data_IF_401773426964
#
_entry.id   IF_401773426964
#
_cell.length_a   1.000
_cell.length_b   1.000
_cell.length_c   1.000
_cell.angle_alpha   90.00
_cell.angle_beta   90.00
_cell.angle_gamma   90.00
#
_symmetry.space_group_name_H-M   'P 1'
#
loop_
_entity.id
_entity.type
_entity.pdbx_description
1 polymer ?
#
# COMPACT_ATOMS: atom_id res chain seq x y z
N UNK A 1 75.90 17.43 3.89
CA UNK A 1 74.64 17.83 4.27
C UNK A 1 74.11 17.40 3.05
N UNK A 2 73.32 16.28 2.81
CA UNK A 2 72.30 15.77 1.93
C UNK A 2 71.03 16.37 2.43
N UNK A 3 70.44 17.44 1.86
CA UNK A 3 68.90 17.76 1.96
C UNK A 3 67.95 17.00 1.29
N UNK A 4 67.05 16.22 2.12
CA UNK A 4 65.86 15.46 1.42
C UNK A 4 64.47 16.95 1.05
N UNK A 5 63.77 16.69 -0.05
CA UNK A 5 62.65 17.31 -0.35
C UNK A 5 61.97 16.46 -0.41
N UNK A 6 60.65 16.27 0.44
CA UNK A 6 60.02 15.88 0.54
C UNK A 6 58.44 16.50 -0.21
N UNK A 7 58.44 15.90 -1.59
CA UNK A 7 57.31 16.46 -2.49
C UNK A 7 56.20 15.44 -1.47
N UNK A 8 54.82 16.93 -0.96
CA UNK A 8 53.67 16.62 -0.65
C UNK A 8 52.63 16.36 -1.60
N UNK A 9 52.39 15.53 -2.28
CA UNK A 9 51.29 15.28 -2.63
C UNK A 9 49.29 15.64 -2.10
N UNK A 10 49.43 17.08 -2.57
CA UNK A 10 47.77 17.35 -1.98
C UNK A 10 46.90 16.44 -3.19
N UNK A 11 46.16 15.53 -2.53
CA UNK A 11 45.26 14.58 -3.74
C UNK A 11 44.25 15.40 -3.50
N UNK A 12 43.74 16.34 -4.33
CA UNK A 12 42.43 17.00 -4.49
C UNK A 12 41.50 16.07 -4.67
N UNK A 13 40.40 16.05 -3.56
CA UNK A 13 39.13 15.20 -3.88
C UNK A 13 38.79 15.99 -4.64
N UNK A 14 38.54 15.89 -5.77
CA UNK A 14 37.02 15.96 -6.64
C UNK A 14 35.58 15.85 -6.40
N UNK A 15 34.80 16.48 -5.56
CA UNK A 15 33.84 16.14 -5.27
C UNK A 15 33.11 16.76 -6.57
N UNK A 16 32.97 15.39 -7.11
CA UNK A 16 31.58 15.54 -8.30
C UNK A 16 30.48 16.02 -7.90
N UNK A 17 29.94 17.43 -7.85
CA UNK A 17 28.59 18.66 -7.74
C UNK A 17 27.63 17.24 -8.55
N UNK A 18 27.12 16.43 -8.10
CA UNK A 18 25.79 15.94 -9.02
C UNK A 18 24.55 17.13 -9.84
N UNK A 19 24.37 17.35 -11.05
CA UNK A 19 23.46 18.04 -11.47
C UNK A 19 22.01 17.85 -10.92
N UNK A 20 21.52 19.62 -10.53
CA UNK A 20 20.00 19.20 -10.60
C UNK A 20 19.42 19.96 -11.27
N UNK A 21 18.03 19.60 -11.34
CA UNK A 21 17.05 19.78 -12.13
C UNK A 21 15.74 20.42 -11.89
N UNK A 22 15.10 21.85 -11.21
CA UNK A 22 14.38 22.50 -10.40
C UNK A 22 13.55 23.10 -11.88
N UNK A 23 11.97 22.69 -11.64
CA UNK A 23 10.60 22.78 -12.28
C UNK A 23 9.87 23.34 -12.21
N UNK A 24 8.70 24.10 -12.10
CA UNK A 24 7.68 24.22 -11.40
C UNK A 24 6.75 24.97 -13.36
N UNK A 25 5.84 24.36 -12.53
CA UNK A 25 4.69 24.99 -13.91
C UNK A 25 3.38 24.43 -13.04
N UNK A 26 2.39 25.98 -13.74
CA UNK A 26 0.98 25.41 -12.86
C UNK A 26 0.21 26.07 -14.33
N UNK A 27 -1.05 24.66 -14.64
CA UNK A 27 -1.83 24.82 -15.49
C UNK A 27 -3.26 25.64 -14.59
N UNK A 28 -4.00 26.13 -15.36
CA UNK A 28 -5.13 26.49 -15.14
C UNK A 28 -6.20 25.34 -15.82
N UNK A 29 -6.96 24.81 -14.40
CA UNK A 29 -8.04 23.98 -14.55
C UNK A 29 -9.38 24.43 -13.95
N UNK A 30 -10.52 22.97 -14.08
CA UNK A 30 -11.83 23.66 -13.47
C UNK A 30 -11.65 21.93 -12.78
N UNK A 31 -12.52 21.99 -11.88
CA UNK A 31 -12.81 20.58 -10.76
C UNK A 31 -13.50 19.69 -11.51
N UNK A 32 -12.87 18.70 -11.46
CA UNK A 32 -13.38 17.33 -12.44
C UNK A 32 -12.45 16.82 -13.49
N UNK A 33 -11.09 17.59 -13.07
CA UNK A 33 -10.04 17.29 -14.29
C UNK A 33 -9.38 15.85 -14.16
N UNK A 34 -8.26 15.76 -15.08
CA UNK A 34 -7.47 14.49 -15.16
C UNK A 34 -6.24 15.13 -14.69
N UNK A 35 -5.42 14.19 -13.81
CA UNK A 35 -3.85 14.12 -13.84
C UNK A 35 -3.84 12.95 -14.05
N UNK A 36 -2.83 13.06 -14.97
CA UNK A 36 -1.80 11.55 -15.77
C UNK A 36 -0.35 12.14 -15.51
N UNK A 37 0.39 11.28 -14.16
CA UNK A 37 1.64 11.38 -14.04
C UNK A 37 2.13 9.63 -14.44
N UNK A 38 3.31 9.92 -15.18
CA UNK A 38 4.29 9.21 -15.75
C UNK A 38 5.53 8.97 -16.33
N UNK A 39 6.43 8.70 -14.97
CA UNK A 39 7.44 8.64 -14.59
C UNK A 39 8.48 7.06 -14.38
N UNK A 40 9.90 7.51 -15.02
CA UNK A 40 10.47 6.08 -15.13
C UNK A 40 11.18 5.82 -13.92
N UNK A 41 11.54 7.00 -13.26
CA UNK A 41 11.99 6.67 -11.58
C UNK A 41 11.80 8.32 -10.65
N UNK A 42 11.78 7.35 -9.46
CA UNK A 42 11.41 9.00 -8.37
C UNK A 42 10.25 9.03 -7.48
N UNK A 43 9.66 9.63 -6.73
CA UNK A 43 8.59 9.92 -5.99
C UNK A 43 7.25 10.48 -6.65
N UNK A 44 6.20 10.29 -6.71
CA UNK A 44 5.34 11.02 -7.03
C UNK A 44 4.25 11.04 -5.59
N UNK A 45 4.21 12.29 -5.27
CA UNK A 45 3.19 13.11 -3.99
C UNK A 45 2.24 14.15 -4.82
N UNK A 46 0.94 13.51 -4.07
CA UNK A 46 -0.13 14.77 -5.14
C UNK A 46 -1.06 15.09 -3.94
N UNK A 47 -1.05 16.36 -3.32
CA UNK A 47 -2.04 16.82 -2.86
C UNK A 47 -3.06 17.64 -3.30
N UNK A 48 -4.58 17.42 -2.91
CA UNK A 48 -5.71 18.21 -3.30
C UNK A 48 -5.65 19.10 -2.75
N UNK A 49 -6.15 20.41 -2.73
CA UNK A 49 -6.38 21.70 -1.35
C UNK A 49 -7.84 22.23 -1.77
N UNK A 50 -7.89 22.37 -0.59
CA UNK A 50 -9.71 23.06 -1.21
C UNK A 50 -9.77 24.25 -1.61
N UNK A 51 -10.17 24.54 -2.68
CA UNK A 51 -10.55 25.54 -3.16
C UNK A 51 -9.75 26.26 -4.18
N UNK A 52 -8.68 25.22 -4.44
CA UNK A 52 -7.63 25.49 -5.83
C UNK A 52 -8.57 25.26 -7.09
N UNK A 53 -7.83 25.77 -7.93
CA UNK A 53 -8.25 25.83 -9.65
C UNK A 53 -7.25 25.99 -10.67
N UNK A 54 -6.42 25.27 -10.13
CA UNK A 54 -4.94 25.11 -10.88
C UNK A 54 -4.32 23.94 -10.55
N UNK A 55 -3.52 23.19 -11.60
CA UNK A 55 -2.53 22.04 -11.29
C UNK A 55 -1.22 23.05 -10.80
N UNK A 56 -0.47 22.97 -9.71
CA UNK A 56 0.97 23.13 -9.67
C UNK A 56 1.70 21.98 -9.87
N UNK A 57 3.03 21.79 -10.70
CA UNK A 57 3.87 20.94 -10.71
C UNK A 57 5.28 21.46 -10.34
N UNK A 58 5.51 20.81 -9.02
CA UNK A 58 7.05 20.83 -9.12
C UNK A 58 8.01 19.87 -9.45
N UNK A 59 9.07 19.72 -9.88
CA UNK A 59 9.55 18.79 -10.19
C UNK A 59 10.98 18.88 -9.51
N UNK A 60 11.94 18.62 -8.91
CA UNK A 60 12.81 17.99 -8.62
C UNK A 60 13.72 16.70 -9.41
N UNK A 61 14.74 17.20 -9.78
CA UNK A 61 15.55 15.87 -10.76
C UNK A 61 17.31 15.84 -9.79
N UNK A 62 18.23 15.35 -9.19
CA UNK A 62 19.26 15.03 -9.32
C UNK A 62 20.01 13.86 -9.99
N UNK A 63 20.66 13.99 -11.03
CA UNK A 63 21.15 13.64 -11.74
C UNK A 63 23.16 13.51 -11.38
N UNK A 64 23.57 11.63 -11.02
CA UNK A 64 24.62 12.06 -11.07
C UNK A 64 25.39 10.90 -11.87
N UNK A 65 26.20 10.91 -12.58
CA UNK A 65 27.01 10.78 -13.61
C UNK A 65 29.08 10.64 -13.06
N UNK A 66 29.18 10.26 -14.25
CA UNK A 66 30.81 10.50 -13.69
C UNK A 66 31.57 11.92 -13.95
N UNK A 67 30.95 13.00 -15.00
CA UNK A 67 31.53 14.10 -14.78
C UNK A 67 29.87 15.44 -15.45
N UNK A 68 30.20 15.90 -15.07
CA UNK A 68 29.42 17.44 -15.83
C UNK A 68 28.40 17.47 -16.60
N UNK A 69 29.17 17.13 -17.64
CA UNK A 69 28.76 16.84 -18.99
C UNK A 69 27.92 16.06 -19.32
N UNK A 70 28.22 14.70 -19.06
CA UNK A 70 27.35 13.45 -19.14
C UNK A 70 25.86 13.50 -18.13
N UNK A 71 26.04 14.01 -17.24
CA UNK A 71 24.80 14.79 -16.11
C UNK A 71 23.73 16.09 -17.28
N UNK A 72 24.65 17.13 -17.90
CA UNK A 72 23.78 17.76 -18.86
C UNK A 72 22.76 17.06 -19.47
N UNK A 73 23.94 16.21 -20.70
CA UNK A 73 23.60 15.53 -21.52
C UNK A 73 22.15 14.57 -21.16
N UNK A 74 22.73 14.04 -20.56
CA UNK A 74 21.24 12.88 -19.77
C UNK A 74 20.09 13.66 -20.14
N UNK A 75 19.99 15.18 -19.22
CA UNK A 75 18.88 15.95 -18.37
C UNK A 75 17.76 16.12 -20.06
N UNK A 76 19.26 16.84 -21.05
CA UNK A 76 19.01 17.02 -22.06
C UNK A 76 17.90 15.98 -23.03
N UNK A 77 18.76 14.59 -23.00
CA UNK A 77 17.81 13.71 -23.59
C UNK A 77 16.46 13.01 -22.80
N UNK A 78 16.83 13.39 -21.99
CA UNK A 78 15.47 12.85 -20.92
C UNK A 78 14.29 14.37 -20.55
N UNK A 79 13.72 15.04 -21.19
CA UNK A 79 13.48 16.08 -20.78
C UNK A 79 12.14 15.19 -20.16
N UNK A 80 11.56 16.60 -19.05
CA UNK A 80 10.32 16.86 -18.61
C UNK A 80 9.44 17.18 -19.41
N UNK A 81 7.94 16.44 -19.81
CA UNK A 81 7.03 16.74 -20.69
C UNK A 81 6.04 16.87 -19.88
N UNK A 82 5.06 18.29 -20.54
CA UNK A 82 4.26 18.59 -20.00
C UNK A 82 3.13 18.77 -20.95
N UNK A 83 1.87 18.32 -20.99
CA UNK A 83 1.27 18.59 -21.35
C UNK A 83 -0.40 18.95 -21.10
N UNK A 84 -1.03 19.91 -21.66
CA UNK A 84 -2.50 20.23 -20.98
C UNK A 84 -3.10 20.01 -22.04
N UNK A 85 -4.46 18.99 -22.12
CA UNK A 85 -5.59 19.05 -23.19
C UNK A 85 -7.10 19.15 -22.49
N UNK A 86 -7.50 20.31 -22.58
CA UNK A 86 -8.43 21.14 -21.57
C UNK A 86 -7.98 20.99 -20.45
N UNK A 87 -8.97 20.12 -19.70
CA UNK A 87 -8.81 19.66 -17.90
C UNK A 87 -7.68 18.66 -18.01
N UNK A 88 -7.19 18.08 -18.27
CA UNK A 88 -6.39 17.21 -18.23
C UNK A 88 -5.00 17.82 -18.40
N UNK A 89 -4.22 17.14 -16.82
CA UNK A 89 -2.67 17.79 -17.11
C UNK A 89 -1.96 16.24 -16.93
N UNK A 90 -0.74 16.24 -18.29
CA UNK A 90 -0.05 15.06 -18.05
C UNK A 90 1.16 15.33 -17.91
N UNK A 91 2.10 14.84 -16.92
CA UNK A 91 3.32 15.09 -16.77
C UNK A 91 4.02 13.38 -17.07
N UNK A 92 4.74 13.96 -18.27
CA UNK A 92 5.68 12.63 -18.18
C UNK A 92 7.04 12.93 -18.44
N UNK A 93 7.93 11.97 -17.79
CA UNK A 93 8.97 11.55 -17.64
C UNK A 93 9.85 10.38 -17.70
N UNK A 94 9.74 9.96 -19.22
CA UNK A 94 9.79 8.20 -19.12
C UNK A 94 11.73 8.73 -19.87
N UNK A 95 12.29 7.83 -19.31
CA UNK A 95 13.46 7.22 -19.37
C UNK A 95 13.21 6.76 -20.39
N UNK A 96 14.90 6.71 -21.64
CA UNK A 96 14.85 5.86 -23.00
C UNK A 96 14.72 3.92 -22.15
N UNK A 97 14.16 3.37 -22.08
CA UNK A 97 14.21 2.16 -21.99
C UNK A 97 14.45 1.01 -23.40
N UNK A 98 16.13 1.62 -23.29
CA UNK A 98 17.28 0.73 -23.70
C UNK A 98 18.05 -0.04 -22.43
N UNK A 99 17.66 -1.33 -22.23
CA UNK A 99 18.21 -2.12 -21.47
C UNK A 99 19.89 -2.25 -21.59
N UNK A 100 20.69 -1.42 -21.41
CA UNK A 100 21.81 -1.94 -21.17
C UNK A 100 22.58 -2.92 -20.41
N UNK A 101 22.93 -3.84 -20.73
CA UNK A 101 23.22 -5.18 -20.07
C UNK A 101 24.70 -4.68 -19.40
N UNK A 102 25.06 -3.68 -19.13
CA UNK A 102 26.13 -3.26 -18.65
C UNK A 102 26.04 -3.25 -16.61
N UNK A 103 26.30 -4.32 -16.42
CA UNK A 103 26.26 -4.76 -14.77
C UNK A 103 27.31 -4.36 -14.22
N UNK A 104 28.47 -3.92 -14.93
CA UNK A 104 30.03 -3.11 -14.28
C UNK A 104 29.13 -1.32 -14.04
N UNK A 105 28.57 -0.69 -14.78
CA UNK A 105 28.37 0.89 -14.19
C UNK A 105 27.42 1.00 -13.54
N UNK A 106 26.73 0.21 -13.03
CA UNK A 106 25.24 0.43 -12.36
C UNK A 106 25.63 1.29 -11.13
N UNK A 107 26.72 1.25 -10.72
CA UNK A 107 26.52 1.53 -8.93
C UNK A 107 27.61 3.22 -8.94
N UNK A 108 27.41 3.87 -10.45
CA UNK A 108 28.02 5.20 -10.22
C UNK A 108 26.99 6.23 -10.46
N UNK A 109 25.73 5.61 -11.38
CA UNK A 109 24.63 6.30 -11.78
C UNK A 109 23.46 6.45 -11.05
N UNK A 110 23.20 7.33 -10.42
CA UNK A 110 22.18 7.49 -9.36
C UNK A 110 21.48 8.52 -10.11
N UNK A 111 20.04 8.11 -10.09
CA UNK A 111 19.15 9.67 -10.47
C UNK A 111 18.44 9.67 -9.01
N UNK A 112 18.06 10.42 -8.78
CA UNK A 112 17.11 10.84 -7.95
C UNK A 112 15.93 11.83 -8.46
N UNK A 113 14.60 11.94 -7.88
CA UNK A 113 13.56 12.88 -8.51
C UNK A 113 12.41 12.78 -7.71
N UNK A 114 11.77 14.04 -6.80
CA UNK A 114 10.54 13.61 -6.35
C UNK A 114 9.70 14.64 -7.42
N UNK A 115 8.36 14.46 -7.95
CA UNK A 115 7.09 15.03 -8.27
C UNK A 115 6.45 15.30 -7.42
N UNK A 116 6.36 16.52 -7.07
CA UNK A 116 4.83 17.10 -5.86
C UNK A 116 4.46 17.90 -6.66
N UNK A 117 2.61 17.39 -6.83
CA UNK A 117 1.81 17.51 -7.54
C UNK A 117 0.58 18.32 -6.32
N UNK A 118 0.06 19.70 -6.73
CA UNK A 118 -0.93 20.02 -6.24
C UNK A 118 -2.09 20.28 -7.07
N UNK A 119 -3.31 19.98 -6.79
CA UNK A 119 -4.23 20.15 -7.37
C UNK A 119 -5.73 20.54 -6.75
N UNK A 120 -6.97 20.48 -7.47
CA UNK A 120 -8.07 20.93 -6.47
C UNK A 120 -8.74 19.59 -6.41
N UNK A 121 -9.60 19.16 -5.11
CA UNK A 121 -10.17 18.14 -4.81
C UNK A 121 -11.01 17.53 -5.67
N UNK A 122 -11.58 17.79 -6.43
CA UNK A 122 -12.34 16.73 -7.66
C UNK A 122 -11.57 16.51 -8.61
N UNK A 123 -10.76 15.95 -8.49
CA UNK A 123 -9.36 15.48 -9.89
C UNK A 123 -9.77 13.95 -9.72
N UNK A 124 -9.48 13.49 -10.80
CA UNK A 124 -8.81 11.87 -11.39
C UNK A 124 -7.56 11.76 -11.49
N UNK A 125 -6.94 11.07 -10.74
CA UNK A 125 -5.26 10.53 -10.92
C UNK A 125 -4.67 9.46 -11.29
N UNK A 126 -4.05 9.26 -12.54
CA UNK A 126 -3.13 8.24 -12.71
C UNK A 126 -2.30 8.64 -12.86
N UNK A 127 -1.46 7.68 -11.38
CA UNK A 127 0.14 7.83 -11.39
C UNK A 127 1.15 6.58 -12.08
N UNK A 128 2.46 6.51 -12.53
CA UNK A 128 3.03 5.52 -11.92
C UNK A 128 4.40 6.17 -12.23
N UNK A 129 5.18 5.11 -11.80
CA UNK A 129 6.58 5.01 -11.39
C UNK A 129 7.17 3.70 -11.39
N UNK A 130 8.45 3.48 -11.90
CA UNK A 130 9.28 2.21 -11.89
C UNK A 130 9.95 2.12 -9.92
N UNK A 131 10.39 2.79 -9.96
CA UNK A 131 11.05 2.95 -8.43
C UNK A 131 11.02 3.52 -7.12
N UNK A 132 9.85 5.10 -7.30
CA UNK A 132 9.60 5.26 -6.05
C UNK A 132 8.36 5.44 -5.62
N UNK A 133 7.99 6.24 -4.26
CA UNK A 133 6.76 5.93 -3.67
C UNK A 133 6.34 7.15 -4.61
N UNK A 134 4.60 6.44 -4.08
CA UNK A 134 3.40 7.26 -4.78
C UNK A 134 2.74 7.54 -2.84
N UNK A 135 2.74 8.78 -3.52
CA UNK A 135 1.64 9.10 -1.94
C UNK A 135 0.17 9.90 -2.74
N UNK A 136 -0.60 10.21 -1.96
CA UNK A 136 -2.32 10.56 -2.71
C UNK A 136 -2.74 11.32 -1.53
N UNK A 137 -2.97 12.81 -1.43
CA UNK A 137 -4.13 12.62 -0.51
C UNK A 137 -4.57 13.98 -0.68
N UNK A 138 -6.12 13.70 0.07
CA UNK A 138 -7.17 14.68 -0.22
C UNK A 138 -8.20 14.39 -1.10
N UNK A 139 -7.79 13.62 -2.07
CA UNK A 139 -8.71 13.61 -3.25
C UNK A 139 -10.05 13.38 -3.05
N UNK A 140 -10.85 13.67 -3.82
CA UNK A 140 -12.07 13.64 -4.00
C UNK A 140 -12.19 12.95 -5.67
N UNK A 141 -12.06 11.80 -5.79
CA UNK A 141 -12.00 11.51 -7.22
C UNK A 141 -11.32 10.36 -7.49
N UNK A 142 -11.67 9.54 -8.23
CA UNK A 142 -10.71 8.30 -8.87
C UNK A 142 -9.23 8.55 -8.62
N UNK A 143 -8.26 7.24 -7.74
CA UNK A 143 -7.44 7.09 -7.81
C UNK A 143 -6.19 6.00 -8.59
N UNK A 144 -5.56 5.79 -9.28
CA UNK A 144 -4.76 4.70 -9.81
C UNK A 144 -3.74 4.65 -9.88
N UNK A 145 -2.87 4.41 -8.96
CA UNK A 145 -0.87 4.51 -8.39
C UNK A 145 -0.84 3.20 -9.06
N UNK A 146 0.55 2.89 -10.00
CA UNK A 146 1.13 1.83 -10.44
C UNK A 146 2.51 1.92 -9.98
N UNK A 147 3.70 1.80 -8.87
CA UNK A 147 4.86 1.50 -8.62
C UNK A 147 5.66 0.12 -8.70
N UNK A 148 6.99 0.12 -9.28
CA UNK A 148 7.40 -1.31 -9.25
C UNK A 148 8.27 -1.55 -8.01
N UNK A 149 8.96 -0.67 -7.53
CA UNK A 149 9.90 -0.67 -6.08
C UNK A 149 8.88 -0.09 -4.92
N UNK A 150 8.36 0.89 -4.87
CA UNK A 150 8.09 1.90 -4.01
C UNK A 150 6.86 1.23 -3.05
N UNK A 151 6.32 2.11 -2.20
CA UNK A 151 5.33 2.06 -1.67
C UNK A 151 3.98 2.66 -1.89
N UNK A 152 3.08 2.47 -2.09
CA UNK A 152 1.73 3.18 -2.23
C UNK A 152 1.03 3.81 -0.74
N UNK A 153 0.74 5.03 -0.53
CA UNK A 153 0.32 5.38 0.51
C UNK A 153 -1.10 6.72 0.11
N UNK A 154 -2.53 6.12 0.31
CA UNK A 154 -3.92 7.02 0.32
C UNK A 154 -4.47 7.72 1.12
N UNK A 155 -4.60 8.84 1.28
CA UNK A 155 -4.87 9.26 2.81
C UNK A 155 -6.18 10.52 2.42
N UNK A 156 -7.16 10.13 2.85
CA UNK A 156 -8.21 10.66 2.74
C UNK A 156 -8.92 10.95 1.47
N UNK A 157 -8.85 9.83 0.93
CA UNK A 157 -9.65 9.82 -0.38
C UNK A 157 -11.12 9.29 -0.61
N UNK A 158 -11.79 10.28 -1.29
CA UNK A 158 -13.00 10.15 -1.47
C UNK A 158 -13.53 9.53 -3.05
N UNK A 159 -13.60 8.03 -3.25
CA UNK A 159 -13.60 7.74 -4.31
C UNK A 159 -12.95 6.49 -4.74
N UNK A 160 -12.74 5.64 -5.54
CA UNK A 160 -12.27 4.60 -5.92
C UNK A 160 -11.24 4.50 -6.06
N UNK A 161 -10.07 3.87 -5.47
CA UNK A 161 -8.88 3.52 -5.64
C UNK A 161 -8.15 2.26 -5.96
N UNK A 162 -7.19 1.91 -6.97
CA UNK A 162 -6.65 1.41 -7.37
C UNK A 162 -5.35 1.00 -7.24
N UNK A 163 -4.34 0.64 -6.63
CA UNK A 163 -2.92 0.54 -6.29
C UNK A 163 -2.56 -0.62 -6.27
N UNK A 164 -1.53 -0.83 -7.16
CA UNK A 164 -0.79 -2.02 -7.21
C UNK A 164 1.35 -1.19 -6.96
N UNK A 165 1.77 -2.49 -6.08
CA UNK A 165 3.06 -2.22 -6.28
C UNK A 165 3.99 -3.76 -6.28
N UNK A 166 4.87 -3.73 -6.58
CA UNK A 166 5.81 -5.11 -6.35
C UNK A 166 6.21 -5.37 -5.40
N UNK A 167 7.23 -4.25 -5.01
CA UNK A 167 8.12 -4.59 -3.56
C UNK A 167 7.57 -4.22 -2.60
N UNK A 168 7.17 -2.94 -2.65
CA UNK A 168 6.41 -1.39 -1.26
C UNK A 168 5.42 -2.45 -0.68
N UNK A 169 5.15 -1.65 0.69
CA UNK A 169 4.24 -2.07 1.07
C UNK A 169 2.74 -0.99 0.57
N UNK A 170 1.61 -1.48 1.16
CA UNK A 170 0.61 -0.30 0.93
C UNK A 170 -0.21 0.49 2.10
N UNK A 171 -0.43 1.81 2.17
CA UNK A 171 -0.45 2.14 3.39
C UNK A 171 -2.57 2.97 2.93
N UNK A 172 -3.52 3.00 3.19
CA UNK A 172 -4.86 3.09 3.33
C UNK A 172 -5.29 3.95 4.66
N UNK A 173 -5.15 5.18 4.69
CA UNK A 173 -5.88 5.86 6.44
C UNK A 173 -7.24 6.95 5.77
N UNK A 174 -8.46 6.55 5.89
CA UNK A 174 -9.93 7.56 6.39
C UNK A 174 -10.06 7.53 4.55
N UNK A 175 -10.03 6.11 3.97
CA UNK A 175 -10.55 6.35 2.32
C UNK A 175 -11.89 5.76 2.73
N UNK A 176 -12.80 6.63 1.50
CA UNK A 176 -14.19 6.06 1.65
C UNK A 176 -14.18 5.31 -0.17
N UNK A 177 -14.84 4.20 -0.42
CA UNK A 177 -15.33 4.00 -1.87
C UNK A 177 -14.93 2.74 -2.30
N UNK A 178 -14.61 2.28 -3.21
CA UNK A 178 -13.94 0.49 -3.66
C UNK A 178 -12.54 0.87 -4.16
N UNK A 179 -12.12 0.34 -2.91
CA UNK A 179 -10.90 0.05 -2.55
C UNK A 179 -10.19 -1.55 -2.94
N UNK A 180 -9.26 -1.22 -4.35
CA UNK A 180 -8.71 -2.42 -5.05
C UNK A 180 -6.43 -2.69 -4.59
N UNK A 181 -6.22 -3.14 -3.71
CA UNK A 181 -4.50 -2.45 -3.58
C UNK A 181 -4.14 -4.77 -3.71
N UNK A 182 -3.16 -4.23 -4.22
CA UNK A 182 -2.40 -5.52 -4.66
C UNK A 182 -1.04 -4.91 -4.40
N UNK A 183 -0.08 -5.91 -3.81
CA UNK A 183 1.32 -5.61 -3.47
C UNK A 183 1.57 -7.28 -3.40
N UNK A 184 3.42 -7.66 -4.16
CA UNK A 184 4.12 -8.84 -3.94
C UNK A 184 4.65 -9.03 -3.00
N UNK A 185 5.49 -7.70 -2.65
CA UNK A 185 6.26 -8.61 -1.53
C UNK A 185 6.02 -7.57 0.04
N UNK A 186 5.57 -6.22 -0.16
CA UNK A 186 4.93 -5.27 1.14
C UNK A 186 3.62 -6.07 2.12
N UNK A 187 3.99 -5.69 3.14
CA UNK A 187 2.03 -5.55 3.75
C UNK A 187 1.19 -4.21 3.60
N UNK A 188 0.13 -4.90 3.90
CA UNK A 188 -1.20 -4.18 3.75
C UNK A 188 -2.10 -3.30 4.53
N UNK A 189 -1.42 -2.24 5.02
CA UNK A 189 -1.78 -1.75 6.37
C UNK A 189 -3.51 -0.50 5.81
N UNK A 190 -4.44 -0.71 6.39
CA UNK A 190 -5.50 -0.12 6.01
C UNK A 190 -6.20 0.76 7.80
N UNK A 191 -6.36 1.84 7.46
CA UNK A 191 -7.24 2.23 8.70
C UNK A 191 -8.02 3.32 8.43
N UNK A 192 -9.35 3.56 9.16
CA UNK A 192 -10.28 4.53 8.82
C UNK A 192 -11.27 3.92 8.13
N UNK A 193 -12.42 4.73 7.62
CA UNK A 193 -12.72 4.81 6.44
C UNK A 193 -13.60 3.63 6.19
N UNK A 194 -14.93 3.37 4.81
CA UNK A 194 -15.39 2.50 4.41
C UNK A 194 -15.06 2.50 3.23
N UNK A 195 -16.29 1.93 2.42
CA UNK A 195 -16.82 1.13 1.10
C UNK A 195 -16.42 -0.60 1.32
N UNK A 196 -16.30 -0.67 -0.21
CA UNK A 196 -15.66 -2.03 -0.18
C UNK A 196 -13.92 -2.54 -0.24
N UNK A 197 -13.38 -3.44 0.65
CA UNK A 197 -12.01 -3.57 0.15
C UNK A 197 -11.76 -4.85 -0.24
N UNK A 198 -10.85 -4.43 -1.58
CA UNK A 198 -9.98 -6.05 -1.58
C UNK A 198 -8.39 -5.94 -1.24
N UNK A 199 -7.81 -6.54 -0.86
CA UNK A 199 -6.60 -6.43 -0.66
C UNK A 199 -5.71 -7.96 -0.42
N UNK A 200 -4.74 -7.55 -1.93
CA UNK A 200 -3.67 -8.80 -1.57
C UNK A 200 -2.20 -8.86 -1.03
N UNK A 201 -1.49 -9.42 -0.96
CA UNK A 201 -0.23 -9.56 -0.92
C UNK A 201 0.48 -10.78 -1.12
N UNK A 202 1.08 -11.19 -1.16
CA UNK A 202 1.85 -12.86 -1.61
C UNK A 202 3.13 -12.59 -0.21
N UNK A 203 3.78 -11.87 0.29
CA UNK A 203 4.56 -11.85 1.23
C UNK A 203 4.24 -11.41 2.25
N UNK A 204 3.96 -9.95 2.53
CA UNK A 204 3.66 -9.20 4.00
C UNK A 204 2.25 -9.64 4.87
N UNK A 205 2.73 -9.23 5.51
CA UNK A 205 1.25 -9.25 6.11
C UNK A 205 0.06 -8.33 6.08
N UNK A 206 -1.44 -8.34 6.48
CA UNK A 206 -2.22 -7.63 6.34
C UNK A 206 -2.84 -7.31 7.84
N UNK A 207 -3.07 -6.01 7.79
CA UNK A 207 -3.69 -4.93 9.31
C UNK A 207 -4.74 -4.33 8.35
N UNK A 208 -6.02 -4.45 8.90
CA UNK A 208 -7.19 -3.62 8.91
C UNK A 208 -7.49 -3.38 10.55
N UNK A 209 -8.29 -1.83 10.58
CA UNK A 209 -8.23 -1.27 11.56
C UNK A 209 -8.93 -0.19 11.54
N UNK A 210 -10.43 -0.34 12.37
CA UNK A 210 -11.31 0.60 12.06
C UNK A 210 -11.93 0.72 10.70
N UNK A 211 -12.31 -0.17 9.99
CA UNK A 211 -13.09 0.03 8.42
C UNK A 211 -14.44 -0.30 8.71
N UNK A 212 -15.28 0.31 7.37
CA UNK A 212 -16.68 0.07 7.92
C UNK A 212 -17.02 -0.33 6.52
N UNK A 213 -17.45 -1.93 6.30
CA UNK A 213 -17.91 -2.31 5.09
C UNK A 213 -17.47 -3.39 5.06
N UNK A 214 -17.79 -4.21 3.75
CA UNK A 214 -17.38 -5.73 3.25
C UNK A 214 -15.55 -5.68 2.71
N UNK A 215 -15.15 -6.35 3.71
CA UNK A 215 -13.48 -6.63 3.12
C UNK A 215 -13.58 -8.39 2.31
N UNK A 216 -12.65 -7.86 1.66
CA UNK A 216 -12.12 -9.91 0.83
C UNK A 216 -10.29 -9.51 1.18
N UNK A 217 -9.98 -10.04 1.96
CA UNK A 217 -8.09 -9.96 2.22
C UNK A 217 -7.42 -11.61 1.80
N UNK A 218 -6.16 -11.34 0.97
CA UNK A 218 -5.97 -12.26 1.18
C UNK A 218 -3.93 -12.38 1.27
N UNK A 219 -3.41 -13.22 1.82
CA UNK A 219 -1.52 -13.53 1.84
C UNK A 219 -0.96 -14.69 1.73
N UNK A 220 -0.21 -14.49 0.95
CA UNK A 220 0.23 -16.62 1.24
C UNK A 220 1.23 -16.40 2.55
N UNK A 221 2.27 -15.72 2.22
CA UNK A 221 3.19 -15.42 3.49
C UNK A 221 3.07 -14.98 5.13
N UNK A 222 2.26 -13.70 5.21
CA UNK A 222 1.92 -13.27 6.32
C UNK A 222 1.11 -13.54 6.89
N UNK A 223 0.53 -13.06 8.25
CA UNK A 223 -0.23 -13.34 8.92
C UNK A 223 -1.68 -11.85 8.38
N UNK A 224 -2.60 -12.29 8.98
CA UNK A 224 -3.83 -11.49 8.70
C UNK A 224 -4.03 -10.70 10.39
N UNK A 225 -4.39 -9.51 10.60
CA UNK A 225 -5.11 -9.05 11.59
C UNK A 225 -5.87 -7.97 11.29
N UNK A 226 -7.02 -8.20 11.93
CA UNK A 226 -8.40 -7.10 11.90
C UNK A 226 -8.80 -6.87 13.31
N UNK A 227 -9.19 -5.66 13.34
CA UNK A 227 -9.82 -5.11 14.63
C UNK A 227 -10.72 -4.10 14.53
N UNK A 228 -11.66 -4.14 14.87
CA UNK A 228 -12.81 -2.79 15.09
C UNK A 228 -13.51 -2.83 13.79
N UNK A 229 -14.11 -3.71 13.14
CA UNK A 229 -14.58 -3.96 11.81
C UNK A 229 -16.38 -3.84 12.06
N UNK A 230 -16.39 -3.29 11.26
CA UNK A 230 -18.47 -3.27 10.32
C UNK A 230 -18.71 -3.98 9.49
N UNK A 231 -18.76 -4.62 9.41
CA UNK A 231 -19.62 -5.22 7.76
C UNK A 231 -19.19 -6.82 7.59
N UNK A 232 -19.23 -7.34 6.43
CA UNK A 232 -18.68 -8.74 6.17
C UNK A 232 -17.27 -8.59 6.13
N UNK A 233 -16.43 -9.84 6.55
CA UNK A 233 -15.36 -10.25 6.50
C UNK A 233 -14.49 -11.13 5.71
N UNK A 234 -13.89 -11.72 4.31
CA UNK A 234 -13.25 -12.58 3.91
C UNK A 234 -11.75 -12.36 3.94
N UNK A 235 -11.23 -13.82 4.86
CA UNK A 235 -9.89 -13.15 5.52
C UNK A 235 -8.80 -15.14 5.47
N UNK A 236 -7.91 -14.47 4.00
CA UNK A 236 -6.99 -15.74 3.44
C UNK A 236 -5.74 -15.23 3.67
N UNK A 237 -5.09 -16.61 4.95
CA UNK A 237 -3.42 -16.62 4.79
C UNK A 237 -2.89 -18.36 4.35
N UNK A 238 -1.96 -18.32 3.77
CA UNK A 238 -1.64 -19.65 3.48
C UNK A 238 -0.06 -20.37 4.76
N UNK A 239 0.52 -19.13 4.96
CA UNK A 239 1.59 -19.19 6.10
C UNK A 239 1.31 -18.91 7.16
N UNK A 240 0.60 -17.91 7.79
CA UNK A 240 0.82 -16.75 8.52
C UNK A 240 -0.44 -17.02 9.69
N UNK A 241 -0.36 -16.56 10.78
CA UNK A 241 -1.34 -17.18 12.01
C UNK A 241 -2.73 -15.96 11.45
N UNK A 242 -3.82 -15.73 11.99
CA UNK A 242 -5.38 -14.81 12.06
C UNK A 242 -5.56 -14.40 13.24
N UNK A 243 -5.19 -12.91 13.58
CA UNK A 243 -5.97 -12.25 14.79
C UNK A 243 -6.95 -11.72 14.44
N UNK A 244 -8.77 -12.09 15.32
CA UNK A 244 -9.00 -10.87 15.09
C UNK A 244 -9.71 -10.33 16.32
N UNK A 245 -9.88 -9.08 16.38
CA UNK A 245 -10.36 -8.16 17.85
C UNK A 245 -11.64 -7.50 17.21
N UNK A 246 -12.78 -7.97 17.87
CA UNK A 246 -14.28 -7.86 17.60
C UNK A 246 -14.88 -6.85 18.51
N UNK A 247 -15.10 -5.68 18.62
CA UNK A 247 -14.91 -4.53 19.66
C UNK A 247 -16.25 -4.65 19.56
N UNK A 248 -17.06 -4.59 18.51
CA UNK A 248 -18.34 -4.33 18.04
C UNK A 248 -19.14 -5.38 18.25
N UNK A 249 -20.66 -5.50 18.17
CA UNK A 249 -21.50 -6.68 18.26
C UNK A 249 -21.38 -7.33 16.40
N UNK A 250 -20.86 -8.40 16.57
CA UNK A 250 -21.45 -9.14 14.90
C UNK A 250 -22.25 -8.66 14.30
N UNK A 251 -22.33 -8.05 13.42
CA UNK A 251 -23.91 -8.00 12.91
C UNK A 251 -23.90 -8.32 11.31
N UNK A 252 -22.53 -9.15 11.08
CA UNK A 252 -22.20 -9.85 9.25
C UNK A 252 -21.14 -10.83 9.77
N UNK A 253 -21.33 -11.74 8.32
CA UNK A 253 -20.69 -12.93 8.85
C UNK A 253 -19.35 -12.51 8.45
N UNK A 254 -18.58 -13.63 9.32
CA UNK A 254 -17.19 -13.36 9.10
C UNK A 254 -16.43 -14.78 8.60
N UNK A 255 -15.75 -14.96 7.94
CA UNK A 255 -15.21 -15.90 7.13
C UNK A 255 -13.58 -16.24 7.24
N UNK A 256 -12.96 -17.00 8.00
CA UNK A 256 -11.43 -16.54 8.20
C UNK A 256 -10.74 -18.00 8.33
N UNK A 257 -9.68 -18.00 7.81
CA UNK A 257 -9.35 -19.28 7.29
C UNK A 257 -7.38 -19.20 7.04
N UNK A 258 -6.36 -20.46 7.54
CA UNK A 258 -5.21 -20.46 7.14
C UNK A 258 -4.94 -21.54 6.94
N UNK A 259 -4.00 -22.23 6.32
CA UNK A 259 -3.15 -23.39 5.80
C UNK A 259 -2.11 -23.66 7.09
N UNK A 260 -1.09 -22.49 7.68
CA UNK A 260 -0.30 -22.83 8.41
C UNK A 260 -0.45 -22.88 9.68
N UNK A 261 -1.00 -21.36 9.91
CA UNK A 261 -1.15 -21.05 11.15
C UNK A 261 -2.26 -21.22 12.60
N UNK A 262 -2.37 -20.43 13.26
CA UNK A 262 -3.65 -20.19 14.11
C UNK A 262 -4.61 -19.26 13.72
N UNK A 263 -6.10 -19.44 14.24
CA UNK A 263 -6.74 -18.54 14.24
C UNK A 263 -7.29 -17.94 15.99
N UNK A 264 -7.05 -16.51 16.34
CA UNK A 264 -7.20 -15.97 17.30
C UNK A 264 -8.45 -15.12 17.30
N UNK A 265 -9.71 -15.29 18.05
CA UNK A 265 -10.72 -14.00 17.58
C UNK A 265 -10.98 -13.86 18.87
N UNK A 266 -11.16 -12.59 19.28
CA UNK A 266 -11.48 -11.99 20.39
C UNK A 266 -12.72 -11.55 20.83
N UNK A 267 -13.79 -11.57 20.98
CA UNK A 267 -15.06 -10.76 21.17
C UNK A 267 -15.51 -10.08 22.41
N UNK A 268 -16.44 -9.36 22.61
CA UNK A 268 -17.30 -8.99 23.34
C UNK A 268 -17.92 -10.42 24.70
N UNK A 269 -17.96 -10.42 25.76
CA UNK A 269 -18.98 -10.82 26.08
C UNK A 269 -19.80 -11.32 26.04
N UNK A 270 -20.79 -10.56 25.59
CA UNK A 270 -22.25 -10.41 24.61
C UNK A 270 -22.38 -10.76 23.79
N UNK A 271 -21.38 -11.10 22.64
CA UNK A 271 -21.48 -10.97 21.45
C UNK A 271 -22.01 -12.51 20.99
N UNK A 272 -23.05 -12.23 20.00
CA UNK A 272 -24.17 -13.33 19.27
C UNK A 272 -23.84 -13.72 18.32
N UNK A 273 -23.63 -14.88 18.07
CA UNK A 273 -23.42 -15.62 16.27
C UNK A 273 -23.45 -17.06 16.41
N UNK A 274 -23.96 -17.40 15.30
CA UNK A 274 -23.26 -19.37 15.09
C UNK A 274 -21.95 -19.27 14.59
N UNK A 275 -21.27 -19.89 15.80
CA UNK A 275 -19.89 -20.57 15.10
C UNK A 275 -19.82 -21.57 14.75
N UNK A 276 -18.62 -22.34 13.74
CA UNK A 276 -18.53 -23.05 12.88
C UNK A 276 -16.99 -23.41 12.60
N UNK A 277 -16.19 -23.65 13.61
CA UNK A 277 -14.58 -23.75 13.88
C UNK A 277 -13.69 -24.88 13.54
N UNK A 278 -13.32 -25.40 12.64
CA UNK A 278 -12.53 -26.50 12.68
C UNK A 278 -11.28 -26.68 12.41
N UNK A 279 -10.11 -26.90 12.66
CA UNK A 279 -8.84 -27.96 12.45
C UNK A 279 -8.83 -28.99 12.18
N UNK A 280 -7.44 -29.15 11.48
CA UNK A 280 -6.72 -30.62 11.25
C UNK A 280 -6.12 -31.00 12.26
N UNK A 281 -4.93 -29.83 12.18
CA UNK A 281 -3.45 -30.73 13.02
C UNK A 281 -3.98 -30.03 14.47
N UNK A 282 -4.94 -29.09 14.96
CA UNK A 282 -5.04 -28.50 16.58
C UNK A 282 -6.57 -28.96 17.29
N UNK A 283 -6.79 -28.43 17.79
CA UNK A 283 -7.25 -28.03 18.50
C UNK A 283 -8.48 -26.77 18.76
N UNK A 284 -10.09 -26.66 19.03
CA UNK A 284 -10.52 -25.89 18.83
C UNK A 284 -10.84 -25.31 20.35
N UNK A 285 -11.29 -24.45 20.70
CA UNK A 285 -11.21 -23.63 22.22
C UNK A 285 -12.17 -22.39 22.13
N UNK A 286 -13.07 -22.29 23.19
CA UNK A 286 -14.15 -21.20 23.39
C UNK A 286 -13.94 -20.74 24.84
N UNK A 287 -13.51 -19.57 25.09
CA UNK A 287 -13.84 -18.89 26.27
C UNK A 287 -15.50 -18.79 26.93
N UNK A 288 -15.76 -18.38 25.58
CA UNK A 288 -17.97 -18.55 25.66
C UNK A 288 -18.25 -19.33 25.81
N UNK A 289 -19.79 -19.56 26.58
CA UNK A 289 -20.54 -20.60 26.52
C UNK A 289 -21.28 -21.10 24.93
N UNK A 290 -21.10 -22.04 24.34
CA UNK A 290 -20.93 -22.07 23.36
C UNK A 290 -22.23 -23.57 23.18
N UNK A 291 -23.68 -23.14 23.11
CA UNK A 291 -24.55 -24.49 22.73
C UNK A 291 -24.46 -24.95 21.79
N UNK A 292 -24.06 -26.22 21.77
CA UNK A 292 -23.93 -27.49 20.39
C UNK A 292 -24.63 -28.54 20.46
N UNK A 293 -25.61 -28.59 19.28
CA UNK A 293 -26.04 -29.59 19.10
C UNK A 293 -25.24 -30.56 18.21
N UNK A 294 -25.08 -31.93 18.81
CA UNK A 294 -24.49 -32.73 18.20
C UNK A 294 -23.14 -32.95 18.95
N UNK A 295 -22.47 -34.21 18.30
CA UNK A 295 -20.98 -34.47 18.99
C UNK A 295 -20.20 -33.41 19.22
N UNK A 296 -19.57 -33.13 19.98
CA UNK A 296 -18.51 -32.61 20.25
C UNK A 296 -17.01 -32.59 19.80
N UNK A 297 -16.19 -32.30 18.78
CA UNK A 297 -15.02 -33.20 18.94
C UNK A 297 -13.91 -32.15 19.01
N UNK A 298 -12.74 -32.54 19.20
CA UNK A 298 -11.24 -31.94 19.79
C UNK A 298 -11.39 -30.91 18.86
N UNK A 299 -11.60 -31.32 17.60
CA UNK A 299 -10.99 -30.45 16.58
C UNK A 299 -11.89 -29.45 15.85
N UNK A 300 -13.15 -29.51 16.17
CA UNK A 300 -14.12 -29.11 15.45
C UNK A 300 -15.36 -28.76 16.78
N UNK A 301 -15.53 -27.65 16.38
CA UNK A 301 -16.47 -26.95 17.50
C UNK A 301 -17.81 -26.17 16.90
N UNK A 302 -19.20 -26.45 16.59
CA UNK A 302 -20.28 -26.04 16.04
C UNK A 302 -21.03 -26.04 16.97
N UNK A 303 -21.95 -24.52 16.87
CA UNK A 303 -23.26 -24.23 17.75
C UNK A 303 -23.12 -22.91 17.78
N UNK A 304 -23.83 -22.86 19.01
CA UNK A 304 -24.71 -20.89 19.35
C UNK A 304 -23.96 -20.41 20.37
N UNK A 305 -23.26 -19.23 20.07
CA UNK A 305 -22.88 -18.50 20.79
C UNK A 305 -24.15 -17.58 21.45
N UNK A 306 -24.50 -17.91 23.03
CA UNK A 306 -25.37 -16.28 23.26
C UNK A 306 -26.87 -16.34 22.83
N UNK A 307 -27.55 -15.93 21.87
CA UNK A 307 -28.77 -16.00 21.13
C UNK A 307 -28.10 -16.14 19.98
N UNK A 308 -27.41 -16.89 19.23
CA UNK A 308 -26.97 -16.60 17.90
C UNK A 308 -27.24 -15.40 16.82
N UNK A 309 -27.00 -15.55 15.93
CA UNK A 309 -26.89 -14.55 15.07
C UNK A 309 -25.67 -14.68 13.49
N UNK A 310 -25.27 -13.77 13.16
CA UNK A 310 -24.35 -14.18 11.60
C UNK A 310 -23.21 -15.06 12.15
N UNK A 311 -23.09 -15.94 10.66
CA UNK A 311 -22.15 -16.56 10.83
C UNK A 311 -20.63 -16.50 11.09
N UNK A 312 -19.87 -17.21 11.45
CA UNK A 312 -18.71 -17.03 11.78
C UNK A 312 -17.95 -18.41 12.02
N UNK A 313 -17.29 -18.12 10.61
CA UNK A 313 -16.70 -19.72 10.26
C UNK A 313 -15.06 -19.60 10.82
N UNK A 314 -14.15 -20.46 11.22
CA UNK A 314 -12.75 -20.39 11.58
C UNK A 314 -12.31 -21.75 10.69
N UNK A 315 -11.58 -21.74 9.90
CA UNK A 315 -10.58 -22.93 9.54
C UNK A 315 -8.75 -22.56 9.40
N UNK A 316 -8.40 -23.95 10.15
CA UNK A 316 -7.31 -23.90 9.65
C UNK A 316 -6.83 -25.04 9.61
N UNK A 317 -5.70 -25.78 8.45
CA UNK A 317 -5.43 -27.08 8.42
C UNK A 317 -4.32 -27.40 9.84
N UNK A 318 -3.18 -26.54 10.07
CA UNK A 318 -2.05 -26.14 10.99
C UNK A 318 -2.69 -25.95 12.32
N UNK A 319 -2.95 -24.93 12.58
CA UNK A 319 -2.86 -24.51 14.08
C UNK A 319 -3.76 -24.51 14.76
N UNK A 320 -4.18 -24.12 16.07
CA UNK A 320 -5.37 -24.35 16.62
C UNK A 320 -6.20 -22.56 16.61
N UNK A 321 -7.75 -22.81 17.04
CA UNK A 321 -8.63 -22.52 16.77
C UNK A 321 -8.81 -21.66 18.00
N UNK A 322 -8.98 -20.33 18.93
CA UNK A 322 -8.97 -20.15 19.86
C UNK A 322 -10.04 -18.77 19.96
N UNK A 323 -11.36 -18.67 20.61
CA UNK A 323 -12.44 -18.10 20.63
C UNK A 323 -12.21 -17.61 21.80
N UNK A 324 -11.86 -16.16 22.31
CA UNK A 324 -11.63 -15.55 23.45
C UNK A 324 -12.43 -14.38 23.82
N UNK A 325 -12.64 -14.61 25.04
CA UNK A 325 -13.35 -12.98 25.70
C UNK A 325 -12.44 -12.01 26.05
N UNK A 326 -12.92 -10.84 25.44
CA UNK A 326 -12.15 -9.52 25.69
C UNK A 326 -12.29 -9.03 27.36
#
# INVERSE_FOLDING_TARGET
>A
MKTLFALLFLSACTVSAATEDKINKTFTVSPGGDLVVEVGFGSIEVVADPGRSDVNVDVWRKITRSNTSDEEAYLKEHPVEFIQDGNTVTLRALGNTQFSWSWFGAWRNRNEAHYVVHLPEKFATKLKTSGGQIAVSNVSGSVNADTSGGGLRFTNIHGSINGHTSGGGIKVADCDGDIHINTSGGGIDVSGGGGTLHGNTSGGGITIKTFNGPIEIGTSGGGITVESIQGPIKGHTSGGSVHAILLTPITSDIDLSTSGGGIHVKVSANAAFALDAETSGGGVSSDLPVTVQGNIGRNHLKGTVNSGGPSVRLHTSGGSINVQKL
#
